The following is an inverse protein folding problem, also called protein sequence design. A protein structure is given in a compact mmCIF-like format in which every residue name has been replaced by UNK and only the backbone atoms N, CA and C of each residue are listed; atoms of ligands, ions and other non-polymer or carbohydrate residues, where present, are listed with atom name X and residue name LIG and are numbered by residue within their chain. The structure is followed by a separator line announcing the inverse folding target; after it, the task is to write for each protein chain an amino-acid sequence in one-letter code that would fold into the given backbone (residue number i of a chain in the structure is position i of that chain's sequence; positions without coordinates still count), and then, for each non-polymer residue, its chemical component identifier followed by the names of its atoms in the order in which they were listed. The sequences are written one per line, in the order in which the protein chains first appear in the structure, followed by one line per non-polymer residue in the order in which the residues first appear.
data_IF_795325234456
#
_entry.id   IF_795325234456
#
_cell.length_a   1.000
_cell.length_b   1.000
_cell.length_c   1.000
_cell.angle_alpha   90.00
_cell.angle_beta   90.00
_cell.angle_gamma   90.00
#
_symmetry.space_group_name_H-M   'P 1'
#
loop_
_entity.id
_entity.type
_entity.pdbx_description
1 polymer ?
#
# COMPACT_ATOMS: atom_id res chain seq x y z
N UNK A 1 16.60 -4.02 -5.06
CA UNK A 1 14.78 -3.29 -4.69
C UNK A 1 13.79 -4.47 -4.20
N UNK A 2 13.39 -4.26 -2.95
CA UNK A 2 12.14 -5.35 -2.28
C UNK A 2 11.04 -4.55 -2.76
N UNK A 3 9.99 -5.06 -2.58
CA UNK A 3 8.79 -5.37 -2.40
C UNK A 3 7.77 -5.71 -1.86
N UNK A 4 6.83 -5.05 -1.77
CA UNK A 4 5.79 -5.52 0.00
C UNK A 4 4.59 -5.09 -0.59
N UNK A 5 3.43 -6.02 -0.38
CA UNK A 5 2.32 -5.92 -0.25
C UNK A 5 1.22 -5.64 0.65
N UNK A 6 0.37 -4.64 0.99
CA UNK A 6 -0.07 -4.81 1.91
C UNK A 6 -1.66 -4.17 1.50
N UNK A 7 -1.84 -5.31 2.14
CA UNK A 7 -3.89 -5.63 1.71
C UNK A 7 -4.13 -4.41 2.60
N UNK A 8 -5.41 -3.70 2.67
CA UNK A 8 -6.12 -2.82 2.85
C UNK A 8 -7.96 -3.42 2.87
N UNK A 9 -8.18 -3.30 3.85
CA UNK A 9 -9.53 -3.55 4.46
C UNK A 9 -10.47 -2.41 4.90
N UNK A 10 -11.55 -2.78 4.91
CA UNK A 10 -12.44 -1.47 5.09
C UNK A 10 -13.09 -2.48 6.52
N UNK A 11 -13.63 -1.23 8.26
CA UNK A 11 -13.94 -1.74 8.80
C UNK A 11 -15.65 -2.19 8.84
N UNK A 12 -16.25 -3.17 9.32
CA UNK A 12 -17.48 -3.53 9.19
C UNK A 12 -18.42 -2.00 9.47
N UNK A 13 -19.43 -1.47 8.90
CA UNK A 13 -20.19 -0.52 9.17
C UNK A 13 -19.76 0.84 8.41
N UNK A 14 -18.52 1.19 8.20
CA UNK A 14 -18.23 2.25 7.40
C UNK A 14 -18.56 2.04 5.56
N UNK A 15 -18.93 3.70 6.06
CA UNK A 15 -19.59 3.90 4.58
C UNK A 15 -18.34 4.10 3.52
N UNK A 16 -18.93 4.20 1.81
CA UNK A 16 -18.09 3.91 0.97
C UNK A 16 -17.48 5.10 0.97
N UNK A 17 -18.05 6.64 0.64
CA UNK A 17 -17.78 7.69 0.72
C UNK A 17 -16.48 8.35 1.73
N UNK A 18 -16.51 7.25 2.92
CA UNK A 18 -15.66 7.70 3.90
C UNK A 18 -14.62 6.89 3.91
N UNK A 19 -14.31 5.51 3.12
CA UNK A 19 -13.10 4.78 2.98
C UNK A 19 -13.03 5.05 1.52
N UNK A 20 -13.63 5.88 0.78
CA UNK A 20 -12.88 6.88 -0.55
C UNK A 20 -12.16 7.79 -0.11
N UNK A 21 -12.53 8.66 0.90
CA UNK A 21 -11.80 9.73 1.75
C UNK A 21 -10.74 9.84 2.29
N UNK A 22 -10.84 8.57 2.64
CA UNK A 22 -9.10 7.99 4.02
C UNK A 22 -8.69 7.49 2.12
N UNK A 23 -8.53 6.49 1.85
CA UNK A 23 -8.08 5.91 0.73
C UNK A 23 -7.07 7.03 -0.23
N UNK A 24 -8.05 8.30 -0.49
CA UNK A 24 -7.50 9.72 -1.19
C UNK A 24 -6.63 10.32 -0.12
N UNK A 25 -6.29 10.34 1.04
CA UNK A 25 -5.34 11.06 1.95
C UNK A 25 -4.26 10.09 1.90
N UNK A 26 -4.57 8.46 1.80
CA UNK A 26 -3.25 7.75 2.14
C UNK A 26 -2.33 7.54 0.50
N UNK A 27 -3.55 8.18 -0.34
CA UNK A 27 -2.73 8.50 -2.14
C UNK A 27 -2.13 9.72 -1.85
N UNK A 28 -2.33 10.52 -1.16
CA UNK A 28 -1.79 11.96 -1.11
C UNK A 28 -0.55 12.22 0.11
N UNK A 29 -0.59 10.74 1.04
CA UNK A 29 0.78 10.60 1.96
C UNK A 29 1.42 10.02 1.52
N UNK A 30 1.19 8.87 0.41
CA UNK A 30 2.21 8.23 -0.46
C UNK A 30 2.80 9.08 -1.24
N UNK A 31 2.26 9.56 -2.15
CA UNK A 31 2.86 10.87 -3.01
C UNK A 31 3.81 11.78 -2.78
N UNK A 32 3.45 12.61 -1.57
CA UNK A 32 4.52 13.00 -0.61
C UNK A 32 5.56 12.70 -0.28
N UNK A 33 5.30 11.36 0.03
CA UNK A 33 6.46 10.55 0.90
C UNK A 33 7.64 9.99 -0.25
N UNK A 34 6.79 9.56 -1.58
CA UNK A 34 7.62 9.41 -2.82
C UNK A 34 8.36 10.52 -3.20
N UNK A 35 8.06 11.27 -2.81
CA UNK A 35 8.69 13.02 -3.59
C UNK A 35 9.92 13.43 -3.07
N UNK A 36 9.47 12.46 -1.60
CA UNK A 36 10.96 13.43 -0.52
C UNK A 36 11.50 12.29 -0.14
N UNK A 37 11.29 10.92 -0.20
CA UNK A 37 12.42 9.59 -0.46
C UNK A 37 12.83 9.51 -1.70
N UNK A 38 13.90 9.84 -2.13
CA UNK A 38 14.00 9.23 -3.43
C UNK A 38 14.34 7.52 -2.96
N UNK A 39 14.92 6.73 -2.34
CA UNK A 39 15.12 5.54 -1.97
C UNK A 39 14.14 4.89 -1.48
N UNK A 40 12.58 5.10 -2.13
CA UNK A 40 11.44 4.39 -2.01
C UNK A 40 10.79 4.61 -3.01
N UNK A 41 10.52 3.61 -4.07
CA UNK A 41 9.12 3.82 -5.07
C UNK A 41 8.33 3.25 -4.96
N UNK A 42 7.22 3.78 -4.92
CA UNK A 42 5.65 3.80 -3.90
C UNK A 42 5.00 3.16 -5.25
N UNK A 43 4.53 2.23 -5.90
CA UNK A 43 3.80 1.71 -7.07
C UNK A 43 2.39 1.72 -6.15
N UNK A 44 1.64 2.25 -6.46
CA UNK A 44 0.20 2.35 -6.35
C UNK A 44 -0.46 1.07 -7.43
N UNK A 45 -1.37 0.71 -6.75
CA UNK A 45 -2.41 -0.22 -7.79
C UNK A 45 -3.58 -0.84 -7.30
N UNK A 46 -4.71 -0.33 -7.34
CA UNK A 46 -6.14 -0.49 -7.56
C UNK A 46 -6.89 -1.19 -6.50
N UNK A 47 -7.99 -0.62 -5.99
CA UNK A 47 -9.13 -1.16 -5.54
C UNK A 47 -9.85 -2.28 -6.24
N UNK A 48 -9.19 -3.75 -6.03
CA UNK A 48 -9.97 -4.59 -6.08
C UNK A 48 -11.27 -4.98 -6.09
N UNK A 49 -12.01 -4.97 -6.55
CA UNK A 49 -13.30 -5.15 -5.87
C UNK A 49 -13.85 -6.59 -6.32
N UNK A 50 -13.20 -7.67 -6.14
CA UNK A 50 -13.52 -9.43 -6.07
C UNK A 50 -12.84 -10.26 -4.79
N UNK A 51 -12.07 -9.69 -4.08
CA UNK A 51 -11.97 -10.15 -3.02
C UNK A 51 -12.20 -9.68 -1.89
N UNK A 52 -11.85 -10.20 -0.68
CA UNK A 52 -12.05 -9.54 0.84
C UNK A 52 -11.45 -8.34 1.13
N UNK A 53 -10.56 -7.88 0.47
CA UNK A 53 -9.80 -6.63 0.66
C UNK A 53 -10.35 -5.51 0.02
N UNK A 54 -10.50 -4.43 -0.01
CA UNK A 54 -11.35 -3.17 -0.11
C UNK A 54 -10.19 -2.49 -1.27
N UNK A 55 -8.66 -2.85 -1.19
CA UNK A 55 -7.46 -2.46 -1.86
C UNK A 55 -6.37 -2.89 -1.65
N UNK A 56 -5.21 -2.22 -2.36
CA UNK A 56 -4.12 -3.63 -2.36
C UNK A 56 -2.91 -2.06 -2.60
N UNK A 57 -1.49 -1.75 -1.86
CA UNK A 57 -0.89 -0.88 -1.89
C UNK A 57 0.31 -1.90 -1.74
N UNK A 58 1.05 -1.80 -2.95
CA UNK A 58 2.62 -2.17 -3.39
C UNK A 58 3.62 -1.17 -2.75
N UNK A 59 4.59 -1.37 -2.24
CA UNK A 59 5.60 -0.51 -1.78
C UNK A 59 7.20 -1.16 -2.25
N UNK A 60 7.73 -0.26 -3.03
CA UNK A 60 8.79 -1.26 -3.37
C UNK A 60 10.26 0.08 -2.43
N UNK A 61 10.92 -0.50 -1.66
CA UNK A 61 12.36 -0.33 -0.95
C UNK A 61 13.85 -0.46 -1.41
N UNK A 62 14.56 0.29 -1.35
CA UNK A 62 15.92 -0.11 -1.09
C UNK A 62 16.42 -1.38 0.21
N UNK A 63 16.99 -1.84 -0.23
CA UNK A 63 17.49 -3.20 1.05
C UNK A 63 18.13 -1.98 2.33
N UNK A 64 17.73 -2.58 3.61
CA UNK A 64 18.06 -1.85 4.46
C UNK A 64 16.82 -0.99 4.83
N UNK A 65 15.71 -0.55 4.04
CA UNK A 65 14.95 0.56 4.43
C UNK A 65 13.69 -0.23 4.42
N UNK A 66 13.74 -1.39 4.76
CA UNK A 66 12.03 -2.16 5.57
C UNK A 66 11.17 -1.47 6.38
N UNK A 67 12.11 -0.75 7.47
CA UNK A 67 11.38 0.32 8.16
C UNK A 67 10.36 0.78 7.87
N UNK A 68 10.35 1.74 6.43
CA UNK A 68 9.49 2.60 6.00
C UNK A 68 8.13 1.52 5.31
N UNK A 69 8.43 0.09 5.31
CA UNK A 69 7.30 -0.45 5.40
C UNK A 69 6.07 -0.59 6.51
N UNK A 70 6.81 -0.49 8.11
CA UNK A 70 6.70 -0.72 8.71
C UNK A 70 5.85 0.46 9.38
N UNK A 71 6.41 1.84 9.23
CA UNK A 71 6.10 3.33 9.68
C UNK A 71 4.76 3.29 8.48
N UNK A 72 4.83 2.48 7.07
CA UNK A 72 3.54 3.35 6.67
C UNK A 72 2.35 2.39 7.24
N UNK A 73 2.35 0.97 7.36
CA UNK A 73 1.39 0.14 8.27
C UNK A 73 0.56 0.82 9.47
N UNK A 74 1.70 1.08 10.32
CA UNK A 74 1.18 1.93 11.62
C UNK A 74 0.69 3.08 11.52
N UNK A 75 0.92 4.05 10.61
CA UNK A 75 0.17 5.06 10.44
C UNK A 75 -1.13 4.79 9.65
N UNK A 76 -1.29 3.70 8.82
CA UNK A 76 -2.42 3.73 8.33
C UNK A 76 -3.28 3.03 9.78
N UNK A 77 -2.70 2.09 10.41
CA UNK A 77 -3.65 1.74 12.01
C UNK A 77 -3.97 2.79 12.62
N UNK A 78 -3.19 3.41 12.91
CA UNK A 78 -3.34 4.52 13.87
C UNK A 78 -3.77 5.77 13.53
N UNK A 79 -4.55 6.26 11.84
CA UNK A 79 -4.83 7.60 11.45
C UNK A 79 -5.68 7.48 10.42
N UNK A 80 -6.54 6.40 10.39
CA UNK A 80 -7.42 6.12 9.50
C UNK A 80 -8.43 5.09 10.71
N UNK A 81 -9.34 5.32 10.16
CA UNK A 81 -10.99 4.92 11.11
C UNK A 81 -11.85 3.67 10.25
N UNK A 82 -11.51 4.28 8.97
CA UNK A 82 -12.24 3.27 8.31
C UNK A 82 -11.83 2.28 6.99
N UNK A 83 -10.32 2.59 7.11
CA UNK A 83 -9.94 1.55 6.82
C UNK A 83 -8.65 0.99 7.54
N UNK A 84 -7.94 -0.03 7.55
CA UNK A 84 -6.72 -0.86 7.98
C UNK A 84 -6.15 -1.58 6.98
N UNK A 85 -4.69 -2.00 7.57
CA UNK A 85 -3.36 -2.84 7.10
C UNK A 85 -4.11 -4.43 7.33
N UNK A 86 -4.05 -5.13 7.25
CA UNK A 86 -3.82 -6.26 7.20
C UNK A 86 -2.34 -7.23 7.57
N UNK A 87 -2.02 -8.23 6.78
CA UNK A 87 -0.74 -8.93 6.80
C UNK A 87 -0.26 -8.10 5.53
N UNK A 88 1.20 -7.95 5.92
CA UNK A 88 1.78 -7.46 4.95
C UNK A 88 3.52 -8.69 4.38
N UNK A 89 3.60 -8.55 3.12
CA UNK A 89 3.88 -9.61 2.65
C UNK A 89 5.10 -9.15 1.55
N UNK A 90 6.10 -9.52 1.88
CA UNK A 90 7.32 -9.59 0.55
C UNK A 90 6.77 -10.28 -0.80
N UNK A 91 6.90 -9.20 -1.69
CA UNK A 91 6.01 -9.75 -2.94
C UNK A 91 7.51 -10.09 -3.87
N UNK A 92 8.84 -9.67 -4.01
CA UNK A 92 9.86 -9.83 -4.40
C UNK A 92 10.91 -8.93 -4.45
N UNK A 93 11.96 -9.20 -5.23
CA UNK A 93 12.94 -8.44 -5.35
C UNK A 93 13.43 -8.21 -7.13
N UNK A 94 13.24 -7.26 -7.46
CA UNK A 94 13.75 -7.07 -8.72
C UNK A 94 13.57 -5.13 -9.15
N UNK A 95 13.38 -5.26 -10.45
CA UNK A 95 13.17 -3.88 -10.96
C UNK A 95 11.61 -3.43 -10.95
N UNK A 96 11.07 -2.37 -11.47
CA UNK A 96 9.80 -1.43 -11.11
C UNK A 96 8.89 -2.63 -12.15
N UNK A 97 9.49 -3.25 -13.26
CA UNK A 97 9.03 -3.45 -14.33
C UNK A 97 8.77 -4.72 -14.49
N UNK A 98 9.47 -5.62 -13.60
CA UNK A 98 9.04 -7.11 -13.36
C UNK A 98 8.02 -7.29 -12.57
N UNK A 99 8.02 -6.49 -11.64
CA UNK A 99 6.90 -6.64 -10.32
C UNK A 99 5.82 -6.17 -11.46
N UNK A 100 5.40 -5.51 -11.92
CA UNK A 100 4.46 -5.17 -12.36
C UNK A 100 3.89 -6.26 -13.48
N UNK A 101 4.57 -6.82 -13.91
CA UNK A 101 4.96 -8.11 -15.18
C UNK A 101 3.79 -9.08 -13.57
N UNK A 102 4.32 -9.39 -12.90
CA UNK A 102 3.98 -10.30 -11.72
C UNK A 102 2.59 -10.14 -10.87
N UNK A 103 2.41 -8.84 -10.94
CA UNK A 103 0.78 -8.13 -10.73
C UNK A 103 -0.42 -8.46 -11.65
N UNK A 104 0.18 -8.57 -13.21
CA UNK A 104 -0.96 -8.94 -13.74
C UNK A 104 -0.88 -10.19 -13.76
N UNK A 105 -0.31 -10.91 -13.62
CA UNK A 105 -0.14 -12.72 -13.37
C UNK A 105 -0.89 -13.39 -12.04
N UNK A 106 -1.48 -12.09 -11.45
CA UNK A 106 -2.11 -12.72 -9.83
C UNK A 106 -3.79 -12.31 -9.72
#
# INVERSE_FOLDING_TARGET
MKYYVLRLYKYMGSKEELVEDELRKLGELIRSRVRRNRSAKYITMSVLGRNRADGMLIIGVNEGEETEIQFISDYIKSNFKHITVGEVKEFGRGDSRSVLEMLVNF
#
